data_IF_441719146042
#
_entry.id   IF_441719146042
#
_cell.length_a   1.000
_cell.length_b   1.000
_cell.length_c   1.000
_cell.angle_alpha   90.00
_cell.angle_beta   90.00
_cell.angle_gamma   90.00
#
_symmetry.space_group_name_H-M   'P 1'
#
loop_
_entity.id
_entity.type
_entity.pdbx_description
1 polymer ?
#
# COMPACT_ATOMS: atom_id res chain seq x y z
N UNK A 1 -14.79 -10.74 -24.66
CA UNK A 1 -16.13 -11.34 -23.66
C UNK A 1 -15.55 -10.72 -22.34
N UNK A 2 -16.61 -10.09 -22.25
CA UNK A 2 -16.41 -9.26 -20.86
C UNK A 2 -16.80 -10.07 -19.60
N UNK A 3 -16.71 -10.47 -18.79
CA UNK A 3 -17.45 -10.75 -17.62
C UNK A 3 -18.10 -9.96 -16.99
N UNK A 4 -19.28 -9.93 -17.45
CA UNK A 4 -20.39 -9.10 -16.93
C UNK A 4 -20.84 -9.80 -15.55
N UNK A 5 -19.85 -10.06 -14.64
CA UNK A 5 -20.15 -10.27 -13.54
C UNK A 5 -20.86 -9.71 -12.51
N UNK A 6 -22.04 -10.06 -12.71
CA UNK A 6 -23.52 -9.11 -11.80
C UNK A 6 -23.04 -9.31 -10.18
N UNK A 7 -23.83 -8.63 -9.47
CA UNK A 7 -22.87 -8.19 -8.15
C UNK A 7 -23.99 -8.89 -7.23
N UNK A 8 -23.53 -9.60 -6.56
CA UNK A 8 -24.10 -10.85 -5.81
C UNK A 8 -24.48 -10.24 -4.81
N UNK A 9 -26.02 -9.84 -4.07
CA UNK A 9 -26.86 -8.90 -3.46
C UNK A 9 -26.44 -10.18 -2.20
N UNK A 10 -26.62 -9.03 -1.07
CA UNK A 10 -26.41 -10.03 0.49
C UNK A 10 -27.32 -9.57 1.47
N UNK A 11 -28.23 -9.87 2.20
CA UNK A 11 -28.59 -9.71 3.40
C UNK A 11 -27.75 -10.32 5.04
N UNK A 12 -27.29 -9.22 5.52
CA UNK A 12 -27.14 -10.01 7.00
C UNK A 12 -28.27 -10.51 8.31
N UNK A 13 -27.89 -10.96 8.43
CA UNK A 13 -28.68 -11.84 9.64
C UNK A 13 -28.25 -11.78 11.32
N UNK A 14 -28.24 -10.83 12.26
CA UNK A 14 -27.65 -10.35 13.03
C UNK A 14 -26.52 -9.40 12.79
N UNK A 15 -26.28 -8.49 14.54
CA UNK A 15 -25.81 -7.12 14.34
C UNK A 15 -24.40 -7.14 15.74
N UNK A 16 -23.80 -8.28 15.59
CA UNK A 16 -23.44 -8.51 16.72
C UNK A 16 -21.72 -8.68 15.75
N UNK A 17 -20.51 -8.40 16.68
CA UNK A 17 -19.06 -8.30 15.91
C UNK A 17 -18.83 -9.39 14.93
N UNK A 18 -19.29 -10.34 14.52
CA UNK A 18 -19.08 -11.30 13.45
C UNK A 18 -20.09 -10.45 11.96
N UNK A 19 -21.43 -9.51 12.49
CA UNK A 19 -21.93 -8.91 11.25
C UNK A 19 -21.10 -7.58 11.22
N UNK A 20 -20.55 -6.68 12.03
CA UNK A 20 -19.88 -5.84 11.75
C UNK A 20 -18.29 -5.90 11.17
N UNK A 21 -17.79 -7.68 11.34
CA UNK A 21 -16.54 -8.00 10.42
C UNK A 21 -16.64 -8.49 9.31
N UNK A 22 -17.94 -8.95 8.42
CA UNK A 22 -18.63 -8.82 7.44
C UNK A 22 -19.14 -7.67 6.54
N UNK A 23 -19.79 -6.49 7.39
CA UNK A 23 -19.65 -5.69 6.88
C UNK A 23 -18.73 -4.93 5.86
N UNK A 24 -16.99 -4.62 6.86
CA UNK A 24 -16.05 -4.20 6.21
C UNK A 24 -15.34 -5.30 5.29
N UNK A 25 -15.76 -6.73 5.35
CA UNK A 25 -14.70 -7.30 4.21
C UNK A 25 -15.68 -7.53 3.09
N UNK A 26 -17.07 -7.08 3.17
CA UNK A 26 -17.78 -6.76 1.97
C UNK A 26 -17.94 -5.22 1.36
N UNK A 27 -17.86 -4.34 2.22
CA UNK A 27 -17.68 -3.17 1.98
C UNK A 27 -16.33 -2.58 0.76
N UNK A 28 -14.99 -4.15 1.11
CA UNK A 28 -14.07 -3.70 0.52
C UNK A 28 -14.04 -4.10 -1.27
N UNK A 29 -15.67 -4.75 -1.80
CA UNK A 29 -15.62 -5.71 -2.59
C UNK A 29 -16.34 -5.52 -3.31
N UNK A 30 -15.39 -4.98 -4.80
CA UNK A 30 -16.83 -4.46 -5.67
C UNK A 30 -17.80 -5.38 -6.28
N UNK A 31 -17.67 -7.26 -5.78
CA UNK A 31 -18.90 -8.23 -6.39
C UNK A 31 -19.92 -8.38 -5.36
N UNK A 32 -19.69 -7.77 -4.26
CA UNK A 32 -21.02 -8.16 -2.98
C UNK A 32 -21.51 -6.63 -2.91
N UNK A 33 -22.99 -6.69 -3.31
CA UNK A 33 -23.55 -5.24 -2.63
C UNK A 33 -24.70 -5.42 -1.58
N UNK A 34 -24.39 -4.85 -0.54
CA UNK A 34 -24.69 -5.16 0.78
C UNK A 34 -26.44 -4.38 0.85
N UNK A 35 -27.71 -5.24 0.95
CA UNK A 35 -28.99 -4.17 0.84
C UNK A 35 -29.04 -4.54 2.00
N UNK A 36 -29.53 -5.10 2.97
CA UNK A 36 -29.46 -4.69 4.49
C UNK A 36 -28.58 -5.47 5.42
N UNK A 37 -28.68 -5.31 6.92
CA UNK A 37 -28.70 -5.77 8.18
C UNK A 37 -30.02 -5.68 8.96
N UNK A 38 -30.00 -6.79 9.55
CA UNK A 38 -31.35 -6.62 10.22
C UNK A 38 -31.11 -7.61 11.71
N UNK A 39 -31.39 -6.93 12.80
CA UNK A 39 -31.12 -7.02 14.37
C UNK A 39 -32.04 -6.45 15.10
N UNK A 40 -32.03 -7.20 16.03
CA UNK A 40 -33.24 -6.79 16.85
C UNK A 40 -32.83 -5.95 17.97
N UNK A 41 -31.71 -5.28 18.32
CA UNK A 41 -30.67 -4.56 18.79
C UNK A 41 -29.80 -3.85 18.04
N UNK A 42 -30.51 -2.55 17.90
CA UNK A 42 -30.22 -1.03 17.01
C UNK A 42 -28.78 -0.42 17.24
N UNK A 43 -28.23 -0.83 18.79
CA UNK A 43 -27.49 -0.80 19.16
C UNK A 43 -25.79 -1.46 19.14
N UNK A 44 -26.20 -2.48 17.88
CA UNK A 44 -25.28 -3.92 18.25
C UNK A 44 -23.86 -2.91 17.04
N UNK A 45 -22.89 -3.50 17.24
CA UNK A 45 -21.41 -2.85 16.29
C UNK A 45 -21.90 -3.50 14.99
N UNK A 46 -22.17 -4.65 14.29
CA UNK A 46 -22.91 -4.27 13.24
C UNK A 46 -23.88 -3.21 12.52
N UNK A 47 -25.00 -3.36 13.41
CA UNK A 47 -26.10 -1.98 13.19
C UNK A 47 -25.32 -0.86 12.95
N UNK A 48 -24.71 -0.51 14.29
CA UNK A 48 -23.81 0.76 13.84
C UNK A 48 -22.84 1.52 12.61
N UNK A 49 -22.05 0.08 12.50
CA UNK A 49 -21.24 0.09 11.35
C UNK A 49 -22.25 -0.25 9.96
N UNK A 50 -23.01 -0.68 9.80
CA UNK A 50 -23.55 -0.81 8.66
C UNK A 50 -24.40 0.60 8.29
N UNK A 51 -25.03 1.44 9.53
CA UNK A 51 -25.13 3.24 9.48
C UNK A 51 -24.28 4.05 8.74
N UNK A 52 -23.33 3.82 9.07
CA UNK A 52 -21.93 4.34 9.21
C UNK A 52 -21.86 4.30 7.48
N UNK A 53 -21.99 2.67 6.62
CA UNK A 53 -21.59 2.69 5.81
C UNK A 53 -22.88 2.75 4.41
N UNK A 54 -23.82 3.71 5.25
CA UNK A 54 -25.16 4.07 4.12
C UNK A 54 -26.22 2.45 3.72
N UNK A 55 -25.67 1.56 5.01
CA UNK A 55 -26.70 0.10 4.77
C UNK A 55 -28.14 0.40 4.93
N UNK A 56 -29.36 -0.28 4.65
CA UNK A 56 -30.53 -0.51 5.22
C UNK A 56 -30.02 -1.03 6.43
N UNK A 57 -30.76 -0.95 7.93
CA UNK A 57 -30.79 -1.55 8.98
C UNK A 57 -32.18 -1.81 9.22
N UNK A 58 -32.36 -2.83 9.67
CA UNK A 58 -34.10 -3.19 10.10
C UNK A 58 -34.04 -3.72 11.26
N UNK A 59 -34.92 -4.06 11.75
CA UNK A 59 -35.21 -4.57 13.41
C UNK A 59 -36.01 -5.92 13.62
N UNK A 60 -37.01 -6.13 12.21
CA UNK A 60 -37.72 -7.58 11.84
C UNK A 60 -37.24 -8.36 10.95
N UNK A 61 -36.95 -9.56 11.66
CA UNK A 61 -36.10 -10.30 10.62
C UNK A 61 -37.04 -10.90 9.55
N UNK A 62 -38.17 -11.53 10.06
CA UNK A 62 -39.01 -11.65 8.96
C UNK A 62 -39.75 -10.95 7.73
N UNK A 63 -39.68 -9.48 7.74
CA UNK A 63 -39.68 -8.79 6.96
C UNK A 63 -38.91 -8.29 6.42
N UNK A 64 -37.67 -8.37 6.85
CA UNK A 64 -36.28 -8.38 6.29
C UNK A 64 -36.27 -9.34 5.05
N UNK A 65 -36.68 -10.53 5.25
CA UNK A 65 -36.15 -11.69 4.35
C UNK A 65 -37.13 -12.29 3.47
N UNK A 66 -38.19 -11.70 3.80
CA UNK A 66 -39.52 -11.85 2.94
C UNK A 66 -39.63 -11.00 2.11
N UNK A 67 -39.39 -9.29 2.21
CA UNK A 67 -39.66 -8.12 1.36
C UNK A 67 -38.53 -7.96 0.53
N UNK A 68 -37.27 -8.08 0.71
CA UNK A 68 -35.68 -7.62 -0.05
C UNK A 68 -35.35 -8.71 -0.28
N UNK A 69 -35.30 -9.51 -1.57
CA UNK A 69 -35.17 -10.00 -2.59
C UNK A 69 -33.20 -10.14 -2.57
N UNK A 70 -32.65 -11.15 -1.95
CA UNK A 70 -31.56 -11.58 -2.19
C UNK A 70 -30.54 -12.55 -2.67
N UNK A 71 -29.50 -12.23 -2.85
CA UNK A 71 -28.94 -13.65 -3.70
C UNK A 71 -28.55 -14.80 -2.56
N UNK A 72 -27.94 -14.13 -1.82
CA UNK A 72 -27.33 -15.01 -0.46
C UNK A 72 -27.81 -14.12 0.89
N UNK A 73 -28.57 -14.79 1.88
CA UNK A 73 -28.31 -14.81 3.25
C UNK A 73 -27.32 -15.01 4.17
N UNK A 74 -27.16 -14.37 4.98
CA UNK A 74 -25.97 -14.65 5.99
C UNK A 74 -25.93 -14.86 7.20
N UNK A 75 -26.38 -15.61 7.79
CA UNK A 75 -26.19 -16.08 9.40
C UNK A 75 -25.10 -15.18 9.50
N UNK A 76 -25.17 -14.49 10.63
CA UNK A 76 -24.20 -13.74 11.44
C UNK A 76 -24.60 -13.74 13.26
N UNK A 77 -25.45 -14.13 13.68
CA UNK A 77 -26.20 -14.49 15.14
C UNK A 77 -25.99 -15.50 15.45
N UNK A 78 -25.85 -16.98 14.86
CA UNK A 78 -25.31 -17.89 15.43
C UNK A 78 -26.39 -18.87 16.16
N UNK A 79 -27.43 -17.87 16.08
CA UNK A 79 -28.62 -18.36 16.88
C UNK A 79 -29.52 -19.15 15.98
N UNK A 80 -30.49 -20.60 16.66
CA UNK A 80 -30.96 -21.64 16.00
C UNK A 80 -32.11 -21.14 15.68
N UNK A 81 -32.66 -20.61 16.70
CA UNK A 81 -34.44 -20.06 16.44
C UNK A 81 -33.97 -18.46 15.67
N UNK A 82 -33.15 -17.90 15.38
CA UNK A 82 -32.87 -17.00 14.26
C UNK A 82 -33.35 -17.50 12.83
N UNK A 83 -32.16 -18.44 12.65
CA UNK A 83 -32.15 -19.61 11.57
C UNK A 83 -33.38 -20.76 11.36
N UNK A 84 -34.31 -20.66 12.16
CA UNK A 84 -35.44 -21.72 12.03
C UNK A 84 -36.62 -20.26 11.35
N UNK A 85 -36.56 -18.85 11.61
CA UNK A 85 -36.94 -17.85 11.49
C UNK A 85 -37.04 -17.84 9.66
N UNK A 86 -35.53 -17.33 9.50
CA UNK A 86 -34.66 -16.99 8.00
C UNK A 86 -34.90 -18.20 7.54
N UNK A 87 -35.26 -19.37 7.46
CA UNK A 87 -35.28 -20.73 6.91
C UNK A 87 -36.99 -20.64 6.61
N UNK A 88 -37.64 -20.61 7.20
CA UNK A 88 -39.49 -20.08 7.37
C UNK A 88 -39.70 -19.19 6.82
N UNK A 89 -38.68 -18.21 6.62
CA UNK A 89 -39.75 -16.70 6.42
C UNK A 89 -39.04 -16.58 4.22
N UNK A 90 -37.59 -17.12 4.24
CA UNK A 90 -36.75 -17.32 2.95
C UNK A 90 -37.87 -16.98 1.71
N UNK A 91 -38.26 -16.45 0.92
CA UNK A 91 -38.69 -16.67 -0.20
C UNK A 91 -37.62 -16.95 -1.39
N UNK A 92 -36.05 -16.34 -1.77
CA UNK A 92 -35.38 -16.10 -2.62
C UNK A 92 -33.84 -16.37 -1.88
N UNK A 93 -32.97 -16.70 -2.73
CA UNK A 93 -31.68 -16.75 -2.31
C UNK A 93 -30.76 -17.56 -1.60
N UNK A 94 -29.86 -18.07 -1.07
CA UNK A 94 -29.19 -19.44 -0.54
C UNK A 94 -28.51 -18.77 0.75
N UNK A 95 -28.98 -19.47 1.72
CA UNK A 95 -28.29 -19.26 3.39
C UNK A 95 -26.75 -19.98 3.49
N UNK A 96 -26.40 -18.86 3.94
CA UNK A 96 -25.10 -19.25 4.38
C UNK A 96 -25.06 -18.89 5.98
N UNK A 97 -24.97 -20.18 6.45
CA UNK A 97 -24.74 -20.64 7.79
C UNK A 97 -23.62 -19.32 8.60
N UNK A 98 -23.88 -19.42 10.64
CA UNK A 98 -23.13 -19.03 11.11
C UNK A 98 -21.66 -19.93 11.04
N UNK A 99 -21.83 -21.19 11.20
CA UNK A 99 -20.59 -21.82 11.20
C UNK A 99 -20.05 -21.97 10.27
N UNK A 100 -20.64 -22.14 8.94
CA UNK A 100 -19.67 -21.75 7.78
C UNK A 100 -18.99 -20.46 7.41
N UNK A 101 -19.73 -19.44 7.87
CA UNK A 101 -18.83 -18.26 7.67
C UNK A 101 -17.73 -18.00 8.63
N UNK A 102 -17.90 -18.33 9.63
CA UNK A 102 -16.98 -18.39 11.01
C UNK A 102 -15.54 -18.77 10.23
N UNK A 103 -15.73 -20.73 9.66
CA UNK A 103 -14.61 -20.93 9.52
C UNK A 103 -13.95 -20.30 8.32
N UNK A 104 -15.37 -19.51 7.00
CA UNK A 104 -14.54 -18.90 6.45
C UNK A 104 -13.89 -18.09 6.49
N UNK A 105 -14.23 -17.36 7.89
CA UNK A 105 -13.36 -15.66 8.53
C UNK A 105 -12.03 -16.45 9.25
N UNK A 106 -12.11 -17.47 9.92
CA UNK A 106 -10.93 -17.78 10.46
C UNK A 106 -9.98 -18.05 9.17
N UNK A 107 -10.11 -18.73 8.25
CA UNK A 107 -9.49 -19.23 6.83
C UNK A 107 -8.54 -17.99 6.60
N UNK A 108 -9.79 -16.88 6.40
CA UNK A 108 -9.54 -15.38 5.69
C UNK A 108 -8.64 -15.02 6.61
N UNK A 109 -8.63 -14.67 7.98
CA UNK A 109 -7.79 -13.49 8.97
C UNK A 109 -6.36 -14.36 8.99
N UNK A 110 -6.32 -15.93 8.96
CA UNK A 110 -5.37 -16.82 9.32
C UNK A 110 -4.34 -15.91 7.69
N UNK A 111 -5.11 -16.18 6.40
CA UNK A 111 -4.22 -15.92 5.33
C UNK A 111 -3.72 -14.15 5.00
N UNK A 112 -4.67 -13.42 5.59
CA UNK A 112 -4.41 -12.39 5.45
C UNK A 112 -3.05 -12.16 6.54
N UNK A 113 -3.34 -12.73 7.78
CA UNK A 113 -1.86 -12.17 8.64
C UNK A 113 -0.38 -12.80 8.09
N UNK A 114 -0.97 -14.16 7.40
CA UNK A 114 0.56 -14.79 6.91
C UNK A 114 0.52 -13.91 5.76
N UNK A 115 -0.28 -13.80 4.37
CA UNK A 115 -0.12 -12.45 3.69
C UNK A 115 0.94 -11.26 3.68
N UNK A 116 -0.24 -10.37 4.96
CA UNK A 116 0.57 -9.06 5.51
C UNK A 116 2.29 -9.63 6.24
N UNK A 117 2.17 -10.55 6.55
CA UNK A 117 3.37 -10.61 7.52
C UNK A 117 4.61 -11.10 5.81
N UNK A 118 4.16 -11.73 5.03
CA UNK A 118 5.04 -12.04 3.70
C UNK A 118 5.52 -10.48 3.13
N UNK A 119 4.48 -9.99 3.26
CA UNK A 119 4.87 -8.57 2.10
C UNK A 119 5.40 -7.72 2.95
N UNK A 120 5.50 -7.54 4.09
CA UNK A 120 6.13 -6.66 5.09
C UNK A 120 7.74 -7.21 5.49
N UNK A 121 7.79 -8.97 5.23
CA UNK A 121 9.04 -8.92 5.18
C UNK A 121 9.86 -9.03 3.70
N UNK A 122 8.90 -8.96 2.78
CA UNK A 122 9.76 -8.69 1.52
C UNK A 122 9.76 -7.36 1.42
N UNK A 123 9.54 -6.34 1.62
CA UNK A 123 9.37 -4.78 1.21
C UNK A 123 10.05 -4.82 2.65
N UNK A 124 10.34 -4.98 3.35
CA UNK A 124 11.87 -4.41 4.42
C UNK A 124 12.77 -5.01 3.98
N UNK A 125 12.95 -6.26 3.02
CA UNK A 125 14.25 -7.00 2.12
C UNK A 125 14.83 -6.10 1.28
N UNK A 126 13.76 -5.75 0.06
CA UNK A 126 14.22 -4.41 -0.41
C UNK A 126 14.65 -3.04 -0.26
N UNK A 127 13.91 -2.74 0.77
CA UNK A 127 14.18 -1.27 1.61
C UNK A 127 15.62 -1.30 2.31
N UNK A 128 16.15 -2.35 2.72
CA UNK A 128 17.37 -2.82 3.03
C UNK A 128 18.36 -2.84 1.89
N UNK A 129 18.11 -3.79 1.13
CA UNK A 129 18.78 -3.65 -0.56
C UNK A 129 19.12 -1.96 -0.95
N UNK A 130 18.25 -1.29 -0.89
CA UNK A 130 18.12 0.20 -1.68
C UNK A 130 19.07 0.90 -1.08
N UNK A 131 18.82 0.62 0.63
CA UNK A 131 19.74 1.26 1.94
C UNK A 131 21.04 1.32 1.83
N UNK A 132 21.61 0.01 1.20
CA UNK A 132 22.96 -0.49 0.62
C UNK A 132 23.19 0.39 -0.35
N UNK A 133 22.34 0.03 -1.71
CA UNK A 133 22.73 0.67 -2.89
C UNK A 133 22.81 2.36 -2.61
N UNK A 134 22.85 2.56 -2.65
CA UNK A 134 22.52 3.93 -2.07
C UNK A 134 23.56 4.77 -1.12
N UNK A 135 23.84 3.63 0.28
CA UNK A 135 25.03 4.46 0.31
C UNK A 135 26.70 3.81 -0.34
N UNK A 136 26.37 2.85 -1.47
CA UNK A 136 27.43 2.74 -2.39
C UNK A 136 27.90 3.55 -3.38
N UNK A 137 26.36 4.09 -3.68
CA UNK A 137 26.45 5.13 -4.87
C UNK A 137 27.06 6.27 -4.31
N UNK A 138 26.47 6.41 -2.74
CA UNK A 138 27.38 8.34 -2.64
C UNK A 138 28.54 7.95 -2.30
N UNK A 139 29.11 7.00 -1.79
CA UNK A 139 30.57 6.82 -1.17
C UNK A 139 31.14 6.41 -2.86
N UNK A 140 31.24 6.48 -3.84
CA UNK A 140 31.14 6.70 -5.45
C UNK A 140 31.11 7.84 -5.88
N UNK A 141 30.42 8.74 -5.42
CA UNK A 141 30.34 10.14 -5.47
C UNK A 141 31.15 10.95 -4.84
N UNK A 142 31.75 10.53 -3.97
CA UNK A 142 32.25 11.28 -2.65
C UNK A 142 34.03 11.22 -3.33
N UNK A 143 34.00 10.21 -3.78
CA UNK A 143 35.11 9.45 -4.98
C UNK A 143 35.49 11.05 -6.34
N UNK A 144 34.16 10.48 -6.78
CA UNK A 144 34.51 11.62 -7.99
C UNK A 144 34.50 12.76 -7.51
N UNK A 145 33.58 13.19 -6.75
CA UNK A 145 34.17 14.87 -6.02
C UNK A 145 35.43 15.24 -5.66
N UNK A 146 36.04 14.13 -4.71
CA UNK A 146 37.40 14.12 -4.61
C UNK A 146 38.51 14.16 -5.79
N UNK A 147 38.23 13.22 -6.67
CA UNK A 147 38.71 13.37 -8.19
C UNK A 147 38.64 14.70 -8.95
N UNK A 148 37.60 15.13 -8.74
CA UNK A 148 37.57 16.74 -9.81
C UNK A 148 38.16 17.70 -8.78
N UNK A 149 38.32 17.35 -7.45
CA UNK A 149 38.98 18.22 -6.67
C UNK A 149 40.52 18.43 -6.74
N UNK A 150 40.99 17.29 -7.17
CA UNK A 150 42.46 17.17 -7.15
C UNK A 150 42.89 17.37 -8.67
N UNK A 151 41.56 17.16 -10.11
CA UNK A 151 41.92 17.20 -11.27
C UNK A 151 42.13 19.40 -11.59
N UNK A 152 40.79 19.33 -10.61
CA UNK A 152 40.83 21.33 -10.95
C UNK A 152 42.25 22.13 -10.01
N UNK A 153 42.87 21.57 -8.97
CA UNK A 153 44.15 21.98 -8.76
C UNK A 153 44.93 21.55 -9.85
N UNK A 154 45.38 20.65 -10.49
CA UNK A 154 46.07 20.05 -11.05
C UNK A 154 46.07 20.81 -12.37
N UNK A 155 45.15 21.19 -12.97
CA UNK A 155 44.38 22.44 -13.69
C UNK A 155 44.92 23.81 -13.56
N UNK A 156 44.93 24.40 -12.43
CA UNK A 156 45.41 25.59 -12.42
C UNK A 156 47.10 25.50 -11.92
N UNK A 157 47.45 24.59 -11.02
CA UNK A 157 48.85 24.71 -11.30
C UNK A 157 49.21 24.36 -12.56
N UNK A 158 49.08 23.57 -13.75
CA UNK A 158 48.91 23.56 -15.23
C UNK A 158 49.55 24.99 -16.04
N UNK A 159 47.82 25.90 -15.68
CA UNK A 159 48.16 27.00 -16.05
C UNK A 159 49.05 28.24 -15.38
N UNK A 160 49.34 28.20 -14.07
CA UNK A 160 50.20 28.73 -13.92
C UNK A 160 51.00 28.21 -14.34
N UNK A 161 51.59 27.44 -14.37
CA UNK A 161 52.93 27.00 -15.17
C UNK A 161 52.93 27.62 -17.18
N UNK A 162 51.85 27.23 -17.92
CA UNK A 162 51.57 27.52 -18.65
C UNK A 162 51.82 29.14 -18.86
N UNK A 163 51.36 29.84 -17.81
CA UNK A 163 51.35 31.29 -17.89
C UNK A 163 53.00 32.11 -17.54
N UNK A 164 53.63 31.34 -17.21
CA UNK A 164 55.08 31.70 -16.80
C UNK A 164 55.90 31.07 -17.89
N UNK A 165 55.66 29.91 -18.99
CA UNK A 165 56.39 29.79 -19.98
C UNK A 165 55.97 30.89 -21.47
N UNK A 166 54.88 32.18 -20.79
CA UNK A 166 55.07 32.95 -21.40
C UNK A 166 53.93 32.48 -23.00
N UNK A 167 54.76 32.91 -24.38
CA UNK A 167 54.07 32.35 -25.63
C UNK A 167 54.19 31.30 -25.60
N UNK A 168 55.53 30.27 -25.51
CA UNK A 168 55.64 29.01 -25.51
C UNK A 168 54.34 28.36 -24.54
N UNK A 169 53.63 28.61 -23.50
CA UNK A 169 52.59 27.67 -22.82
C UNK A 169 51.19 28.30 -23.46
N UNK A 170 50.97 28.88 -24.51
CA UNK A 170 49.69 29.45 -24.97
C UNK A 170 48.45 27.92 -24.87
N UNK A 171 49.53 27.16 -26.08
CA UNK A 171 48.82 25.28 -25.60
C UNK A 171 48.17 25.15 -24.65
N UNK A 172 49.33 24.88 -24.02
CA UNK A 172 49.36 24.15 -22.47
C UNK A 172 48.09 24.59 -21.82
N UNK A 173 48.14 26.29 -21.75
CA UNK A 173 47.07 26.83 -21.13
C UNK A 173 45.41 26.58 -21.29
N UNK A 174 45.68 26.74 -22.68
CA UNK A 174 44.49 25.99 -22.95
C UNK A 174 43.48 24.89 -22.69
N UNK A 175 44.55 23.69 -22.82
CA UNK A 175 44.22 22.49 -21.90
C UNK A 175 44.54 22.65 -20.42
N UNK A 176 44.76 23.09 -19.89
CA UNK A 176 44.60 23.74 -18.55
C UNK A 176 43.26 24.17 -18.45
N UNK A 177 42.71 24.80 -19.17
CA UNK A 177 41.50 25.38 -18.79
C UNK A 177 40.27 24.37 -19.17
N UNK A 178 40.38 23.72 -20.37
CA UNK A 178 39.65 22.98 -20.53
C UNK A 178 39.46 21.25 -19.50
N UNK A 179 40.37 20.87 -18.62
CA UNK A 179 40.44 20.04 -17.55
C UNK A 179 40.03 20.58 -16.51
N UNK A 180 40.07 22.28 -16.34
CA UNK A 180 39.35 22.83 -15.25
C UNK A 180 38.04 22.64 -15.43
N UNK A 181 37.78 23.07 -16.45
CA UNK A 181 36.06 23.07 -17.01
C UNK A 181 35.25 21.64 -16.90
N UNK A 182 36.13 20.33 -17.51
CA UNK A 182 35.80 19.01 -16.95
C UNK A 182 35.39 18.99 -15.86
N UNK A 183 36.82 19.27 -14.84
CA UNK A 183 36.69 18.76 -13.62
C UNK A 183 35.17 19.33 -12.69
N UNK A 184 35.00 21.16 -12.86
CA UNK A 184 33.68 21.44 -12.28
C UNK A 184 32.37 20.63 -12.94
N UNK A 185 32.46 20.40 -14.53
CA UNK A 185 31.10 19.91 -14.69
C UNK A 185 30.98 18.52 -14.06
N UNK A 186 32.13 17.52 -14.09
CA UNK A 186 31.69 16.33 -13.02
C UNK A 186 31.21 16.66 -11.17
N UNK A 187 32.09 17.41 -10.79
CA UNK A 187 31.36 18.24 -9.49
C UNK A 187 30.07 18.79 -9.49
N UNK A 188 29.17 19.13 -10.55
CA UNK A 188 28.56 19.52 -10.56
C UNK A 188 27.14 18.38 -11.08
N UNK A 189 27.36 17.25 -11.59
CA UNK A 189 27.04 16.02 -12.13
C UNK A 189 27.24 15.20 -11.02
N UNK A 190 27.98 14.91 -10.30
CA UNK A 190 27.83 14.48 -9.14
C UNK A 190 26.97 14.75 -8.07
N UNK A 191 26.88 16.11 -7.69
CA UNK A 191 25.68 16.70 -6.64
C UNK A 191 24.38 16.62 -7.33
N UNK A 192 23.95 16.13 -8.37
CA UNK A 192 22.76 16.14 -9.23
C UNK A 192 22.48 14.60 -8.54
N UNK A 193 23.41 14.06 -8.96
CA UNK A 193 23.21 12.45 -8.74
C UNK A 193 22.68 12.30 -7.01
N UNK A 194 23.77 13.11 -6.20
CA UNK A 194 23.07 13.47 -4.86
C UNK A 194 22.70 13.32 -4.37
N UNK A 195 21.72 14.38 -4.75
CA UNK A 195 19.92 15.10 -4.95
C UNK A 195 19.67 13.77 -5.14
N UNK A 196 18.81 13.46 -6.04
CA UNK A 196 18.74 11.58 -6.54
C UNK A 196 18.86 10.77 -5.25
N UNK A 197 19.71 10.49 -5.14
CA UNK A 197 20.09 9.86 -4.06
C UNK A 197 19.18 10.00 -2.76
N UNK A 198 19.55 11.29 -2.43
CA UNK A 198 18.66 11.99 -1.13
C UNK A 198 17.03 11.70 -1.22
N UNK A 199 16.60 11.84 -2.33
CA UNK A 199 15.54 11.75 -2.86
C UNK A 199 15.06 10.17 -2.50
N UNK A 200 15.67 9.31 -3.08
CA UNK A 200 15.46 7.95 -3.03
C UNK A 200 15.73 7.15 -1.25
N UNK A 201 16.42 8.09 -0.64
CA UNK A 201 16.28 7.95 0.77
C UNK A 201 15.01 8.30 1.26
N UNK A 202 14.61 9.42 0.54
CA UNK A 202 13.16 9.71 1.76
C UNK A 202 12.42 8.59 1.38
N UNK A 203 12.06 8.52 -0.09
CA UNK A 203 11.32 6.88 -0.54
C UNK A 203 11.52 5.94 0.05
N UNK A 204 12.48 5.17 0.87
CA UNK A 204 12.86 4.62 1.17
C UNK A 204 12.23 4.50 3.27
N UNK A 205 12.26 5.69 3.69
CA UNK A 205 11.63 5.85 5.19
C UNK A 205 10.38 5.91 4.94
N UNK A 206 9.63 6.39 3.78
CA UNK A 206 8.55 6.61 2.97
C UNK A 206 7.78 5.24 3.37
N UNK A 207 8.74 4.05 3.04
CA UNK A 207 7.91 2.64 2.90
C UNK A 207 8.32 2.51 4.34
N UNK A 208 9.12 2.46 5.13
CA UNK A 208 9.39 1.89 6.56
C UNK A 208 7.78 2.62 7.43
N UNK A 209 7.58 3.59 7.25
CA UNK A 209 6.01 4.42 7.75
C UNK A 209 5.16 3.71 7.38
N UNK A 210 4.55 3.18 6.22
CA UNK A 210 3.87 2.91 5.41
C UNK A 210 4.04 1.29 5.98
N UNK A 211 4.91 0.53 6.32
CA UNK A 211 4.98 -0.61 6.73
C UNK A 211 4.73 -0.69 8.07
N UNK A 212 4.82 0.38 8.93
CA UNK A 212 4.52 0.52 10.42
C UNK A 212 3.05 0.43 10.55
N UNK A 213 2.42 0.93 9.43
CA UNK A 213 0.92 1.08 9.35
C UNK A 213 -0.19 0.05 9.09
N UNK A 214 0.34 -0.84 8.68
CA UNK A 214 0.31 -2.49 8.39
C UNK A 214 0.31 -3.51 9.60
N UNK A 215 1.13 -2.93 10.48
CA UNK A 215 1.66 -3.97 11.85
C UNK A 215 0.53 -3.64 12.27
#
# INVERSE_FOLDING_TARGET
MEDNEQKKTVGLVGGGDNAARLLQLFSGSHRVELLYVVDTNTNSPGMTKAKLLGIKTLTNIESAVKNIPVDFIVDASGDEEIMAQVVANKQHGEIVSGTATLLFFAVLEDQRGTTNQQVFKDLSGVRREIDRNTRDVSKTLHGIEKISNELEVLAINAGIQASRAGEFGKGFAVVAGEVKSTARVARELAGDIDRVISEISSMSEKIEQSLKKVQ
#
